data_IF_670869336898
#
_entry.id   IF_670869336898
#
_cell.length_a   1.000
_cell.length_b   1.000
_cell.length_c   1.000
_cell.angle_alpha   90.00
_cell.angle_beta   90.00
_cell.angle_gamma   90.00
#
_symmetry.space_group_name_H-M   'P 1'
#
loop_
_entity.id
_entity.type
_entity.pdbx_description
1 polymer ?
#
# COMPACT_ATOMS: atom_id res chain seq x y z
N UNK A 1 -18.39 -1.11 -21.72
CA UNK A 1 -19.09 -0.32 -21.56
C UNK A 1 -18.73 0.22 -19.57
N UNK A 2 -18.24 1.50 -19.83
CA UNK A 2 -17.67 1.84 -18.47
C UNK A 2 -18.78 1.71 -17.31
N UNK A 3 -18.33 1.16 -16.01
CA UNK A 3 -19.23 0.75 -15.06
C UNK A 3 -19.22 2.30 -14.29
N UNK A 4 -20.72 2.49 -14.02
CA UNK A 4 -20.97 4.02 -13.31
C UNK A 4 -20.37 3.85 -11.96
N UNK A 5 -20.39 4.80 -11.32
CA UNK A 5 -20.04 5.38 -9.87
C UNK A 5 -20.63 4.03 -8.74
N UNK A 6 -21.66 4.02 -9.11
CA UNK A 6 -22.80 2.97 -7.97
C UNK A 6 -22.78 1.82 -8.12
N UNK A 7 -22.12 1.30 -9.85
CA UNK A 7 -21.35 0.12 -10.21
C UNK A 7 -20.24 -0.21 -9.53
N UNK A 8 -19.63 0.68 -9.25
CA UNK A 8 -18.46 0.14 -8.65
C UNK A 8 -18.30 0.49 -7.58
N UNK A 9 -19.18 1.17 -6.46
CA UNK A 9 -19.29 1.00 -5.53
C UNK A 9 -19.70 0.17 -4.64
N UNK A 10 -20.79 -0.39 -5.42
CA UNK A 10 -21.19 -1.75 -5.03
C UNK A 10 -20.60 -3.33 -5.84
N UNK A 11 -19.21 -3.19 -6.43
CA UNK A 11 -18.26 -4.04 -6.81
C UNK A 11 -17.43 -3.98 -5.49
N UNK A 12 -17.17 -2.76 -4.74
CA UNK A 12 -16.28 -2.60 -3.44
C UNK A 12 -17.50 -3.41 -2.30
N UNK A 13 -18.31 -3.41 -2.40
CA UNK A 13 -19.00 -3.60 -1.83
C UNK A 13 -19.72 -5.40 -1.31
N UNK A 14 -19.61 -5.48 -2.41
CA UNK A 14 -19.66 -7.01 -3.14
C UNK A 14 -20.94 -7.80 -2.15
N UNK A 15 -21.20 -9.07 -1.47
CA UNK A 15 -22.16 -8.60 -0.66
C UNK A 15 -22.64 -8.54 0.43
N UNK A 16 -22.33 -7.66 0.81
CA UNK A 16 -21.79 -6.89 2.33
C UNK A 16 -23.36 -5.70 2.02
N UNK A 17 -24.24 -5.99 2.83
CA UNK A 17 -25.34 -4.81 3.08
C UNK A 17 -25.00 -3.45 3.65
N UNK A 18 -25.18 -2.63 2.95
CA UNK A 18 -25.04 -1.08 2.25
C UNK A 18 -24.83 -0.62 3.98
N UNK A 19 -25.99 -0.93 5.14
CA UNK A 19 -26.28 -0.08 6.34
C UNK A 19 -24.77 -0.77 7.12
N UNK A 20 -25.33 -1.82 7.21
CA UNK A 20 -23.73 -2.24 8.26
C UNK A 20 -22.50 -1.64 7.77
N UNK A 21 -22.07 -1.52 6.23
CA UNK A 21 -20.91 -1.58 6.13
C UNK A 21 -20.45 -0.12 6.01
N UNK A 22 -21.37 0.99 5.61
CA UNK A 22 -21.66 2.59 6.18
C UNK A 22 -21.40 2.60 7.22
N UNK A 23 -22.00 2.42 8.55
CA UNK A 23 -21.96 2.44 9.86
C UNK A 23 -20.78 1.92 10.31
N UNK A 24 -20.27 0.87 9.99
CA UNK A 24 -18.52 0.37 9.99
C UNK A 24 -17.19 1.32 9.65
N UNK A 25 -17.55 2.49 8.33
CA UNK A 25 -17.27 3.36 7.83
C UNK A 25 -17.56 4.66 8.71
N UNK A 26 -18.17 4.59 10.02
CA UNK A 26 -18.72 5.90 10.48
C UNK A 26 -20.17 7.04 10.20
N UNK A 27 -20.39 6.20 8.77
CA UNK A 27 -21.36 6.89 7.98
C UNK A 27 -22.97 7.11 9.01
N UNK A 28 -23.88 8.00 8.76
CA UNK A 28 -24.73 8.33 9.71
C UNK A 28 -26.04 7.29 8.19
N UNK A 29 -27.49 6.95 8.82
CA UNK A 29 -28.29 6.04 8.25
C UNK A 29 -28.76 6.97 7.04
N UNK A 30 -28.81 8.58 7.06
CA UNK A 30 -29.30 9.87 6.10
C UNK A 30 -27.96 9.63 4.67
N UNK A 31 -26.82 9.59 5.81
CA UNK A 31 -25.75 9.57 4.24
C UNK A 31 -25.34 8.43 3.38
N UNK A 32 -25.57 7.21 4.27
CA UNK A 32 -25.45 5.60 3.47
C UNK A 32 -26.73 5.71 2.60
N UNK A 33 -28.31 6.10 2.93
CA UNK A 33 -29.46 6.42 2.06
C UNK A 33 -29.31 7.24 0.52
N UNK A 34 -27.99 8.38 0.94
CA UNK A 34 -28.16 9.38 0.10
C UNK A 34 -26.92 8.78 -1.03
N UNK A 35 -25.81 8.34 -0.45
CA UNK A 35 -24.61 7.43 -1.28
C UNK A 35 -25.33 6.55 -1.96
N UNK A 36 -26.05 5.61 -1.35
CA UNK A 36 -26.85 4.56 -2.77
C UNK A 36 -27.78 4.37 -3.40
N UNK A 37 -28.79 5.76 -2.97
CA UNK A 37 -29.80 6.14 -3.38
C UNK A 37 -30.29 7.32 -3.95
N UNK A 38 -29.45 8.65 -3.87
CA UNK A 38 -29.05 9.68 -4.68
C UNK A 38 -28.07 9.58 -5.76
N UNK A 39 -27.52 8.65 -5.98
CA UNK A 39 -27.05 9.11 -7.98
C UNK A 39 -25.58 10.15 -7.27
N UNK A 40 -25.41 10.13 -6.51
CA UNK A 40 -24.36 11.75 -6.22
C UNK A 40 -23.26 10.80 -5.94
N UNK A 41 -21.91 11.46 -6.10
CA UNK A 41 -20.65 11.14 -5.55
C UNK A 41 -20.92 11.65 -4.15
N UNK A 42 -20.37 10.90 -3.16
CA UNK A 42 -19.81 11.74 -2.12
C UNK A 42 -18.95 12.40 -1.85
N UNK A 43 -19.12 13.39 -1.14
CA UNK A 43 -18.03 14.57 -0.63
C UNK A 43 -16.31 13.60 -0.11
N UNK A 44 -15.28 14.31 0.01
CA UNK A 44 -13.77 14.18 -0.03
C UNK A 44 -13.53 13.01 1.43
N UNK A 45 -14.60 13.75 2.43
CA UNK A 45 -14.16 12.84 3.99
C UNK A 45 -15.16 11.37 3.53
N UNK A 46 -15.95 11.23 2.55
CA UNK A 46 -16.41 10.49 2.41
C UNK A 46 -16.21 8.97 1.95
N UNK A 47 -15.38 9.75 0.57
CA UNK A 47 -14.10 8.75 -0.18
C UNK A 47 -12.68 8.47 0.33
N UNK A 48 -12.49 9.51 1.51
CA UNK A 48 -11.38 8.96 2.39
C UNK A 48 -11.37 8.14 2.74
N UNK A 49 -12.83 7.64 3.71
CA UNK A 49 -12.94 6.54 4.66
C UNK A 49 -12.90 5.71 4.23
N UNK A 50 -13.82 5.38 2.91
CA UNK A 50 -13.88 4.28 1.99
C UNK A 50 -12.73 4.05 1.58
N UNK A 51 -11.55 5.14 0.78
CA UNK A 51 -9.73 4.27 0.89
C UNK A 51 -9.44 3.95 1.86
N UNK A 52 -9.72 4.61 3.21
CA UNK A 52 -8.75 3.95 4.12
C UNK A 52 -9.17 2.05 4.90
N UNK A 53 -10.61 2.34 4.66
CA UNK A 53 -10.98 1.15 5.15
C UNK A 53 -10.97 0.12 3.93
N UNK A 54 -10.75 0.65 2.73
CA UNK A 54 -11.35 -0.94 2.01
C UNK A 54 -10.17 -0.92 0.92
N UNK A 55 -9.07 -0.03 1.09
CA UNK A 55 -7.90 0.09 0.57
C UNK A 55 -8.39 0.14 -0.92
N UNK A 56 -9.60 0.81 -1.53
CA UNK A 56 -9.61 0.99 -2.93
C UNK A 56 -8.74 2.57 -3.38
N UNK A 57 -8.51 2.43 -4.74
CA UNK A 57 -8.12 3.28 -5.75
C UNK A 57 -9.31 4.47 -5.82
N UNK A 58 -9.13 5.28 -5.25
CA UNK A 58 -10.09 6.48 -5.71
C UNK A 58 -10.05 6.80 -7.21
N UNK A 59 -8.99 6.57 -7.84
CA UNK A 59 -9.23 7.23 -9.36
C UNK A 59 -10.07 6.03 -9.87
N UNK A 60 -9.40 4.46 -9.74
CA UNK A 60 -10.94 3.89 -10.03
C UNK A 60 -11.89 3.51 -10.19
N UNK A 61 -12.52 4.04 -8.36
CA UNK A 61 -13.71 4.11 -8.07
C UNK A 61 -14.50 5.23 -8.94
N UNK A 62 -14.16 6.46 -8.92
CA UNK A 62 -14.51 7.48 -9.96
C UNK A 62 -14.46 7.42 -10.74
N UNK A 63 -13.10 7.41 -11.88
CA UNK A 63 -13.31 7.06 -13.05
C UNK A 63 -13.43 5.67 -14.13
N UNK A 64 -13.37 4.72 -13.51
CA UNK A 64 -13.23 3.61 -13.59
C UNK A 64 -11.49 3.32 -13.85
N UNK A 65 -10.77 4.23 -14.07
CA UNK A 65 -9.36 3.81 -14.52
C UNK A 65 -8.08 3.19 -13.56
N UNK A 66 -7.81 2.03 -13.95
CA UNK A 66 -6.84 1.38 -13.03
C UNK A 66 -6.95 0.02 -12.28
N UNK A 67 -6.68 -0.50 -11.90
CA UNK A 67 -6.49 -1.14 -10.75
C UNK A 67 -7.49 -0.47 -9.77
N UNK A 68 -9.01 -1.76 -9.37
CA UNK A 68 -9.83 -1.20 -8.30
C UNK A 68 -9.19 -0.59 -6.49
N UNK A 69 -7.91 -1.75 -6.56
CA UNK A 69 -7.13 -1.21 -5.49
C UNK A 69 -6.19 -1.26 -5.29
N UNK A 70 -5.47 -0.56 -4.10
CA UNK A 70 -4.32 0.09 -4.18
C UNK A 70 -3.16 -1.25 -3.97
N UNK A 71 -1.96 -1.53 -4.96
CA UNK A 71 -1.02 -2.37 -4.74
C UNK A 71 0.64 -1.29 -5.62
N UNK A 72 1.10 -1.17 -4.56
CA UNK A 72 2.41 -0.66 -5.12
C UNK A 72 3.63 -1.68 -5.42
N UNK A 73 3.95 -0.87 -6.99
CA UNK A 73 4.77 -1.77 -7.63
C UNK A 73 6.21 -1.10 -7.62
N UNK A 74 7.01 -2.05 -7.37
CA UNK A 74 8.39 -2.02 -7.26
C UNK A 74 8.92 -2.61 -8.70
N UNK A 75 10.26 -1.76 -9.00
CA UNK A 75 11.03 -1.95 -10.58
C UNK A 75 12.09 -2.71 -10.37
N UNK A 76 12.59 -2.71 -9.09
CA UNK A 76 13.87 -3.28 -8.73
C UNK A 76 13.46 -4.27 -7.47
N UNK A 77 14.36 -5.27 -7.54
CA UNK A 77 14.54 -5.83 -6.12
C UNK A 77 14.88 -4.95 -4.87
N UNK A 78 15.88 -4.76 -5.06
CA UNK A 78 16.45 -3.56 -4.44
C UNK A 78 15.44 -2.58 -3.08
N UNK A 79 14.14 -2.03 -4.30
CA UNK A 79 13.56 -1.09 -3.94
C UNK A 79 12.60 -1.52 -3.36
N UNK A 80 12.33 -2.76 -3.04
CA UNK A 80 11.47 -3.95 -2.96
C UNK A 80 11.99 -4.30 -1.45
N UNK A 81 12.78 -4.90 -1.57
CA UNK A 81 13.59 -4.92 -0.08
C UNK A 81 13.92 -3.79 0.94
N UNK A 82 14.49 -2.74 0.70
CA UNK A 82 14.62 -1.78 1.32
C UNK A 82 13.11 -1.19 2.18
N UNK A 83 12.07 -1.42 1.32
CA UNK A 83 10.73 -0.89 1.80
C UNK A 83 10.62 -2.05 2.49
N UNK A 84 10.26 -3.21 2.65
CA UNK A 84 9.91 -3.92 3.37
C UNK A 84 10.82 -4.35 4.43
N UNK A 85 11.91 -4.01 4.45
CA UNK A 85 12.91 -4.03 5.50
C UNK A 85 12.58 -2.65 6.49
N UNK A 86 12.18 -1.26 5.99
CA UNK A 86 11.74 -0.35 6.83
C UNK A 86 10.27 -0.94 7.50
N UNK A 87 9.28 -1.29 6.67
CA UNK A 87 8.22 -1.46 7.05
C UNK A 87 8.19 -2.63 8.73
N UNK A 88 8.72 -3.82 8.17
CA UNK A 88 9.42 -4.46 9.79
C UNK A 88 9.81 -3.95 10.62
N UNK A 89 10.87 -3.28 10.61
CA UNK A 89 11.77 -2.62 11.60
C UNK A 89 10.88 -1.84 12.70
N UNK A 90 9.92 -1.22 12.07
CA UNK A 90 9.04 0.45 12.62
C UNK A 90 7.76 -0.30 13.59
N UNK A 91 6.91 -1.62 13.15
CA UNK A 91 5.71 -1.30 13.28
C UNK A 91 5.34 -3.10 13.72
N UNK A 92 4.74 -3.57 14.57
CA UNK A 92 4.09 -5.11 14.51
C UNK A 92 3.39 -5.67 13.37
N UNK A 93 3.28 -5.62 12.25
CA UNK A 93 3.12 -5.98 10.92
C UNK A 93 2.57 -7.53 11.33
N UNK A 94 1.29 -7.94 11.03
CA UNK A 94 1.06 -9.18 10.27
C UNK A 94 1.20 -9.30 8.69
N UNK A 95 2.04 -10.34 8.52
CA UNK A 95 2.85 -10.02 7.20
C UNK A 95 2.29 -11.40 6.16
N UNK A 96 1.31 -11.17 5.13
CA UNK A 96 1.72 -12.47 4.28
C UNK A 96 2.31 -12.29 2.92
N UNK A 97 2.96 -13.82 3.02
CA UNK A 97 3.38 -13.62 1.36
C UNK A 97 2.95 -14.71 0.30
N UNK A 98 2.15 -14.01 -0.36
CA UNK A 98 1.29 -14.30 -1.25
C UNK A 98 1.79 -15.11 -2.79
N UNK A 99 3.38 -14.69 -2.66
CA UNK A 99 3.76 -15.41 -3.73
C UNK A 99 5.45 -15.72 -3.45
N UNK A 100 6.07 -16.45 -4.41
CA UNK A 100 7.60 -17.21 -3.61
C UNK A 100 8.19 -17.76 -4.96
N UNK A 101 7.79 -17.28 -5.76
CA UNK A 101 9.20 -17.42 -7.20
C UNK A 101 8.76 -16.41 -8.09
N UNK A 102 10.18 -16.10 -8.78
CA UNK A 102 9.58 -14.84 -9.33
C UNK A 102 9.64 -13.42 -9.06
N UNK A 103 8.12 -12.74 -9.10
CA UNK A 103 7.63 -11.59 -8.55
C UNK A 103 6.92 -12.13 -7.31
N UNK A 104 7.58 -11.23 -6.10
CA UNK A 104 7.26 -10.68 -4.91
C UNK A 104 6.30 -10.36 -4.42
N UNK A 105 4.70 -10.89 -3.97
CA UNK A 105 3.67 -10.51 -3.42
C UNK A 105 3.94 -10.54 -2.12
N UNK A 106 3.73 -9.55 -1.40
CA UNK A 106 3.80 -9.45 0.54
C UNK A 106 2.61 -7.79 0.85
N UNK A 107 1.51 -9.09 1.53
CA UNK A 107 0.79 -7.99 2.46
C UNK A 107 0.85 -7.93 3.86
N UNK A 108 0.75 -6.92 3.70
CA UNK A 108 1.41 -5.90 5.52
C UNK A 108 -0.23 -5.74 5.77
N UNK A 109 -0.73 -5.94 7.40
CA UNK A 109 -1.96 -5.60 7.83
C UNK A 109 -1.51 -5.06 8.93
N UNK A 110 -2.00 -4.20 9.89
CA UNK A 110 -1.96 -3.95 11.29
C UNK A 110 -3.54 -3.01 11.25
N UNK A 111 -4.00 -3.21 13.16
CA UNK A 111 -5.34 -2.44 13.00
C UNK A 111 -4.60 -0.80 13.26
N UNK A 112 -5.47 0.18 12.75
CA UNK A 112 -5.29 1.52 12.44
C UNK A 112 -6.61 2.19 12.52
N UNK A 113 -6.56 3.35 13.09
CA UNK A 113 -7.90 4.21 13.31
C UNK A 113 -7.80 5.49 12.42
N UNK A 114 -8.88 5.87 12.08
CA UNK A 114 -9.24 7.31 11.80
C UNK A 114 -10.09 8.36 11.87
N UNK A 115 -10.33 9.48 12.18
CA UNK A 115 -11.45 10.30 12.80
C UNK A 115 -12.25 10.60 11.91
N UNK A 116 -13.53 10.39 12.12
CA UNK A 116 -14.87 10.63 10.99
C UNK A 116 -15.70 11.35 11.71
N UNK A 117 -15.50 12.96 11.57
CA UNK A 117 -16.86 13.59 12.12
C UNK A 117 -16.83 13.43 13.61
N UNK A 118 -15.59 13.88 14.58
CA UNK A 118 -15.54 13.66 15.71
C UNK A 118 -15.33 12.15 16.28
N UNK A 119 -15.49 11.12 15.49
CA UNK A 119 -15.51 9.99 16.09
C UNK A 119 -14.17 9.19 15.18
N UNK A 120 -13.59 8.43 16.36
CA UNK A 120 -12.47 7.43 16.10
C UNK A 120 -13.34 5.85 15.24
N UNK A 121 -12.65 5.68 14.28
CA UNK A 121 -13.65 4.57 13.27
C UNK A 121 -12.36 3.50 13.56
N UNK A 122 -12.05 2.26 13.74
CA UNK A 122 -11.60 0.97 13.81
C UNK A 122 -11.52 0.86 12.01
N UNK A 123 -10.17 0.17 11.83
CA UNK A 123 -10.20 -0.38 11.00
C UNK A 123 -9.27 -0.72 10.25
N UNK A 124 -9.16 -2.26 9.51
CA UNK A 124 -7.43 -2.67 8.85
C UNK A 124 -6.88 -2.04 7.77
N UNK A 125 -5.72 -1.15 8.57
CA UNK A 125 -4.77 -0.80 7.61
C UNK A 125 -3.84 -2.17 6.65
N UNK A 126 -4.15 -1.92 5.00
CA UNK A 126 -3.56 -3.04 4.49
C UNK A 126 -2.86 -2.17 3.49
N UNK A 127 -1.38 -2.91 3.27
CA UNK A 127 -0.29 -2.55 2.27
C UNK A 127 -0.13 -3.68 0.98
N UNK A 128 0.02 -3.62 0.04
CA UNK A 128 0.30 -4.83 -0.91
C UNK A 128 1.42 -4.07 -1.63
N UNK A 129 1.98 -4.81 -1.33
CA UNK A 129 3.38 -4.58 -2.25
C UNK A 129 3.86 -6.19 -3.32
N UNK A 130 4.07 -5.33 -4.48
CA UNK A 130 4.56 -6.58 -5.89
C UNK A 130 5.90 -6.11 -6.01
N UNK A 131 6.78 -6.44 -6.46
CA UNK A 131 7.63 -6.39 -7.04
C UNK A 131 8.84 -7.51 -7.75
N UNK A 132 9.62 -7.87 -8.02
CA UNK A 132 11.31 -8.76 -8.34
C UNK A 132 11.51 -9.45 -6.68
N UNK A 133 11.42 -10.10 -6.14
CA UNK A 133 12.07 -11.03 -5.60
C UNK A 133 13.04 -11.28 -5.44
N UNK A 134 14.26 -11.42 -3.89
CA UNK A 134 15.45 -11.82 -4.15
C UNK A 134 16.24 -12.12 -2.72
N UNK A 135 17.25 -12.69 -2.64
CA UNK A 135 17.58 -13.10 -1.59
C UNK A 135 17.87 -12.33 -0.48
N UNK A 136 17.58 -11.06 -0.80
CA UNK A 136 17.51 -9.98 0.53
C UNK A 136 16.05 -9.75 0.89
N UNK A 137 14.75 -10.08 0.25
CA UNK A 137 13.94 -9.82 0.54
C UNK A 137 13.76 -11.56 1.79
N UNK A 138 14.04 -12.65 0.79
CA UNK A 138 14.01 -14.05 1.76
C UNK A 138 14.45 -13.74 2.85
N UNK A 139 15.86 -13.63 2.96
CA UNK A 139 16.28 -13.50 4.34
C UNK A 139 15.57 -12.24 5.47
N UNK A 140 15.17 -11.21 4.73
CA UNK A 140 14.12 -10.43 5.73
C UNK A 140 13.14 -10.63 6.18
N UNK A 141 12.49 -11.97 5.52
CA UNK A 141 11.39 -12.23 5.40
C UNK A 141 11.77 -13.63 7.08
N UNK A 142 12.56 -14.32 6.52
CA UNK A 142 13.19 -15.46 7.93
C UNK A 142 13.36 -14.74 8.70
N UNK A 143 14.34 -13.39 9.11
CA UNK A 143 14.61 -13.01 10.28
C UNK A 143 13.48 -12.40 10.77
N UNK A 144 12.99 -11.57 9.79
CA UNK A 144 11.40 -11.40 11.16
C UNK A 144 10.60 -12.47 11.86
N UNK A 145 10.58 -13.63 10.73
CA UNK A 145 9.98 -14.93 11.62
C UNK A 145 10.78 -15.48 12.61
N UNK A 146 11.91 -15.64 12.71
CA UNK A 146 13.01 -16.37 13.72
C UNK A 146 12.65 -14.85 15.11
N UNK A 147 12.88 -13.52 14.75
CA UNK A 147 12.30 -12.95 15.67
C UNK A 147 11.21 -13.13 16.49
N UNK A 148 10.38 -13.47 16.25
CA UNK A 148 8.69 -14.02 16.63
C UNK A 148 7.32 -12.87 15.67
N UNK A 149 7.90 -12.58 14.71
CA UNK A 149 7.31 -12.05 13.78
C UNK A 149 5.68 -12.77 13.07
N UNK A 150 5.00 -11.92 13.25
CA UNK A 150 3.27 -12.32 12.27
C UNK A 150 3.93 -12.49 11.16
N UNK A 151 3.70 -13.49 10.66
CA UNK A 151 4.50 -14.33 9.20
C UNK A 151 3.86 -15.52 8.70
N UNK A 152 2.78 -15.14 7.55
CA UNK A 152 1.80 -16.49 6.81
C UNK A 152 1.89 -16.64 5.58
N UNK A 153 1.69 -17.72 5.12
CA UNK A 153 2.14 -18.25 3.76
C UNK A 153 0.61 -18.80 2.99
N UNK A 154 -0.46 -17.70 3.03
CA UNK A 154 -1.50 -18.48 2.29
C UNK A 154 -1.71 -19.42 1.24
N UNK A 155 -2.62 -20.43 1.83
CA UNK A 155 -2.65 -21.24 0.25
C UNK A 155 -3.47 -21.01 -0.94
N UNK A 156 -2.95 -20.50 -1.79
CA UNK A 156 -4.02 -19.57 -3.12
C UNK A 156 -3.52 -20.27 -4.10
N UNK A 157 -4.76 -20.52 -5.21
CA UNK A 157 -4.25 -20.70 -6.46
C UNK A 157 -3.30 -19.59 -7.29
N UNK A 158 -2.73 -20.12 -8.72
CA UNK A 158 -2.22 -19.03 -9.01
C UNK A 158 -3.44 -18.24 -10.41
N UNK A 159 -4.48 -18.06 -9.64
CA UNK A 159 -5.44 -16.95 -10.11
C UNK A 159 -5.92 -15.93 -9.38
N UNK A 160 -5.81 -16.49 -7.63
CA UNK A 160 -6.10 -15.86 -7.16
C UNK A 160 -4.66 -15.30 -6.44
N UNK A 161 -3.63 -15.92 -7.35
CA UNK A 161 -2.30 -14.87 -6.80
C UNK A 161 -1.99 -13.78 -7.63
N UNK A 162 -2.78 -14.23 -9.25
CA UNK A 162 -2.24 -12.56 -10.01
C UNK A 162 -3.71 -11.92 -9.99
N UNK A 163 -4.77 -12.04 -9.36
CA UNK A 163 -6.04 -11.19 -8.90
C UNK A 163 -5.37 -10.55 -8.03
N UNK A 164 -4.68 -10.61 -6.70
CA UNK A 164 -4.12 -9.75 -6.01
C UNK A 164 -3.19 -9.12 -6.35
N UNK A 165 -2.01 -9.62 -7.04
CA UNK A 165 -0.64 -9.34 -7.81
C UNK A 165 -1.58 -7.56 -8.62
N UNK A 166 -2.71 -7.85 -9.52
CA UNK A 166 -3.20 -6.93 -9.84
C UNK A 166 -3.73 -6.01 -9.50
N UNK A 167 -4.08 -6.20 -8.45
CA UNK A 167 -5.00 -4.97 -7.21
C UNK A 167 -6.55 -4.89 -7.67
N UNK A 168 -7.14 -6.53 -8.02
CA UNK A 168 -8.71 -6.51 -8.30
C UNK A 168 -9.38 -7.37 -7.16
N UNK A 169 -8.31 -7.68 -6.05
CA UNK A 169 -9.01 -8.14 -4.69
C UNK A 169 -8.66 -7.18 -3.49
N UNK A 170 -10.15 -6.81 -3.06
CA UNK A 170 -10.22 -5.64 -1.88
C UNK A 170 -10.00 -6.30 -0.35
N UNK A 171 -10.02 -5.56 0.92
CA UNK A 171 -9.82 -5.62 1.87
C UNK A 171 -10.96 -6.85 2.34
N UNK A 172 -12.14 -6.54 1.90
CA UNK A 172 -13.34 -7.46 2.34
C UNK A 172 -12.92 -9.03 2.00
N UNK A 173 -12.54 -9.08 0.92
CA UNK A 173 -12.41 -10.96 0.35
C UNK A 173 -11.19 -11.16 0.53
N UNK A 174 -9.94 -10.44 1.17
CA UNK A 174 -8.40 -11.28 1.44
C UNK A 174 -8.57 -11.94 3.11
N UNK A 175 -9.29 -10.69 3.75
CA UNK A 175 -10.06 -10.82 5.07
C UNK A 175 -11.20 -10.89 6.05
N UNK A 176 -12.23 -10.72 5.58
CA UNK A 176 -13.19 -10.42 6.19
C UNK A 176 -14.45 -11.51 5.50
N UNK A 177 -14.21 -11.57 4.56
CA UNK A 177 -15.32 -12.67 3.94
C UNK A 177 -15.72 -14.32 4.76
N UNK A 178 -16.31 -14.74 4.96
CA UNK A 178 -16.37 -16.06 5.52
C UNK A 178 -15.57 -17.05 5.48
N UNK A 179 -14.92 -16.75 4.25
CA UNK A 179 -13.62 -18.05 3.64
C UNK A 179 -12.49 -16.85 3.28
N UNK A 180 -11.98 -16.16 4.08
CA UNK A 180 -10.68 -14.82 3.80
C UNK A 180 -9.60 -16.01 2.88
N UNK A 181 -9.46 -14.91 1.74
CA UNK A 181 -8.28 -15.50 0.61
C UNK A 181 -7.20 -15.72 1.50
N UNK A 182 -6.85 -15.04 2.53
CA UNK A 182 -5.26 -14.76 3.32
C UNK A 182 -5.82 -14.66 4.43
N UNK A 183 -6.04 -16.88 4.48
CA UNK A 183 -6.43 -17.22 5.77
C UNK A 183 -5.32 -17.59 7.11
N UNK A 184 -4.72 -17.27 8.13
CA UNK A 184 -3.93 -17.70 8.90
C UNK A 184 -4.03 -18.88 9.44
N UNK A 185 -5.15 -19.62 8.97
CA UNK A 185 -5.42 -21.37 9.38
C UNK A 185 -5.02 -22.28 8.25
N UNK A 186 -4.73 -21.77 7.16
CA UNK A 186 -4.36 -22.81 6.00
C UNK A 186 -3.53 -22.60 5.45
N UNK A 187 -2.09 -22.87 5.54
CA UNK A 187 -0.82 -22.85 5.39
C UNK A 187 -0.26 -23.61 4.25
N UNK A 188 -0.03 -22.74 3.17
CA UNK A 188 0.58 -24.23 1.96
C UNK A 188 1.99 -24.38 2.14
N UNK A 189 2.79 -23.93 2.83
CA UNK A 189 4.05 -23.46 2.85
C UNK A 189 4.42 -23.16 3.76
N UNK A 190 5.63 -23.51 4.76
CA UNK A 190 6.55 -22.98 6.03
C UNK A 190 7.45 -21.99 5.02
N UNK A 191 7.24 -20.38 6.25
CA UNK A 191 7.97 -19.66 5.55
C UNK A 191 9.53 -19.48 5.05
N UNK A 192 10.07 -20.70 6.01
CA UNK A 192 11.40 -21.48 5.70
C UNK A 192 12.00 -21.94 4.63
N UNK A 193 10.89 -22.04 3.76
CA UNK A 193 10.54 -22.66 2.37
C UNK A 193 10.33 -21.90 1.10
N UNK A 194 9.90 -20.40 1.91
CA UNK A 194 10.13 -19.73 0.56
C UNK A 194 11.66 -19.41 0.20
N UNK A 195 12.01 -18.88 -0.67
CA UNK A 195 12.46 -18.59 -1.85
C UNK A 195 12.83 -17.76 -3.00
N UNK A 196 12.91 -16.40 -2.86
CA UNK A 196 13.35 -16.01 -4.46
C UNK A 196 14.43 -15.79 -4.67
N UNK A 197 14.43 -16.18 -5.91
CA UNK A 197 15.97 -16.26 -7.06
C UNK A 197 15.24 -15.31 -8.37
N UNK A 198 16.02 -14.22 -8.15
CA UNK A 198 16.05 -13.47 -9.84
C UNK A 198 15.92 -12.57 -9.95
N UNK A 199 16.24 -11.46 -9.09
CA UNK A 199 15.97 -9.58 -8.99
C UNK A 199 17.75 -9.73 -9.41
N UNK A 200 17.66 -9.25 -10.45
CA UNK A 200 18.97 -8.44 -11.19
C UNK A 200 19.12 -6.97 -10.31
N UNK A 201 20.36 -7.38 -9.25
CA UNK A 201 20.73 -6.68 -8.20
C UNK A 201 21.25 -5.44 -9.46
N UNK A 202 21.01 -3.96 -8.50
CA UNK A 202 21.83 -2.65 -8.96
C UNK A 202 22.53 -2.61 -8.03
N UNK A 203 24.05 -2.85 -8.77
CA UNK A 203 25.39 -2.38 -7.98
C UNK A 203 25.12 -1.13 -6.74
N UNK A 204 24.44 -1.12 -5.61
CA UNK A 204 25.70 -0.82 -4.49
C UNK A 204 24.32 -0.58 -3.31
N UNK A 205 24.04 -1.17 -2.18
CA UNK A 205 23.42 -0.72 -0.96
C UNK A 205 23.35 0.39 -0.81
N UNK A 206 21.84 0.65 -0.37
CA UNK A 206 21.82 1.86 0.00
C UNK A 206 21.96 2.81 1.37
N UNK A 207 22.73 3.90 1.61
CA UNK A 207 22.75 4.65 2.63
C UNK A 207 21.10 4.84 3.26
N UNK A 208 20.87 3.83 4.44
CA UNK A 208 19.56 4.14 5.21
C UNK A 208 19.53 5.92 5.70
N UNK A 209 20.74 6.02 6.12
CA UNK A 209 21.16 7.20 7.04
C UNK A 209 20.24 8.46 5.71
N UNK A 210 20.55 8.58 4.65
CA UNK A 210 20.88 9.02 3.65
C UNK A 210 18.68 9.39 3.14
N UNK A 211 18.95 8.05 3.08
CA UNK A 211 17.50 7.58 2.71
C UNK A 211 16.47 7.89 2.82
N UNK A 212 16.49 7.98 4.61
CA UNK A 212 15.69 8.55 5.37
C UNK A 212 15.59 10.11 5.58
N UNK A 213 16.17 10.74 5.49
CA UNK A 213 16.22 12.05 5.66
C UNK A 213 15.92 12.52 4.10
N UNK A 214 16.08 11.78 2.94
CA UNK A 214 15.59 12.50 1.64
C UNK A 214 13.85 12.21 1.67
N UNK A 215 13.56 11.11 2.47
CA UNK A 215 11.93 10.77 2.41
C UNK A 215 11.12 11.44 3.45
N UNK A 216 11.80 11.59 4.75
CA UNK A 216 11.43 12.53 5.24
C UNK A 216 10.89 13.68 4.85
N UNK A 217 11.84 14.46 4.33
CA UNK A 217 12.12 16.22 3.68
C UNK A 217 11.40 16.69 2.84
N UNK A 218 10.80 15.59 1.59
CA UNK A 218 10.49 15.03 0.53
C UNK A 218 8.97 15.37 1.44
N UNK A 219 7.91 14.36 2.35
CA UNK A 219 6.95 14.35 2.97
C UNK A 219 6.43 15.88 3.87
N UNK A 220 7.57 16.46 4.49
CA UNK A 220 7.91 17.58 4.96
C UNK A 220 7.65 19.07 4.37
N UNK A 221 8.17 18.48 3.01
CA UNK A 221 7.92 19.74 1.76
C UNK A 221 6.59 19.89 1.10
N UNK A 222 5.82 18.19 1.11
CA UNK A 222 4.39 17.97 0.51
C UNK A 222 3.43 18.64 1.29
N UNK A 223 3.71 18.37 2.39
CA UNK A 223 2.93 19.68 3.51
C UNK A 223 2.77 20.82 3.21
N UNK A 224 4.51 21.28 3.28
CA UNK A 224 4.73 22.62 3.78
C UNK A 224 3.99 23.67 2.29
N UNK A 225 4.44 23.03 1.56
CA UNK A 225 3.96 23.75 -0.05
C UNK A 225 2.48 23.24 -0.32
N UNK A 226 1.85 22.61 0.46
CA UNK A 226 0.47 21.86 -0.02
C UNK A 226 -0.05 21.68 -1.09
N UNK A 227 1.61 21.03 -1.57
CA UNK A 227 1.22 20.00 -2.88
C UNK A 227 1.39 18.81 -2.81
N UNK A 228 0.89 17.58 -3.50
CA UNK A 228 1.19 16.20 -3.33
C UNK A 228 1.81 15.93 -5.04
N UNK A 229 2.86 15.55 -5.06
CA UNK A 229 3.26 14.43 -6.45
C UNK A 229 2.51 13.61 -6.24
N UNK A 230 2.63 13.11 -7.77
CA UNK A 230 1.75 12.20 -7.86
C UNK A 230 2.95 10.74 -7.58
N UNK A 231 2.58 9.98 -7.23
CA UNK A 231 3.85 8.54 -7.39
C UNK A 231 4.93 8.46 -7.85
N UNK A 232 4.56 8.52 -9.67
CA UNK A 232 6.32 8.91 -10.41
C UNK A 232 6.50 9.94 -9.90
N UNK A 233 6.24 11.03 -10.10
CA UNK A 233 7.03 12.25 -9.57
C UNK A 233 7.52 12.28 -8.37
N UNK A 234 6.95 11.85 -7.06
CA UNK A 234 7.63 11.62 -5.01
C UNK A 234 8.51 10.49 -6.33
N UNK A 235 8.83 9.17 -6.90
CA UNK A 235 9.87 8.34 -6.73
C UNK A 235 10.73 9.05 -7.55
N UNK A 236 10.62 9.97 -8.21
CA UNK A 236 12.05 10.78 -9.96
C UNK A 236 12.54 11.46 -8.85
N UNK A 237 11.45 12.39 -7.60
CA UNK A 237 12.35 13.12 -6.65
C UNK A 237 13.64 12.62 -5.83
N UNK A 238 12.68 11.20 -5.07
CA UNK A 238 13.51 10.74 -3.82
C UNK A 238 14.74 9.96 -4.44
N UNK A 239 14.80 9.13 -5.52
CA UNK A 239 15.75 9.17 -6.72
C UNK A 239 16.72 9.87 -6.99
N UNK A 240 16.25 10.92 -7.55
CA UNK A 240 17.27 12.15 -7.48
C UNK A 240 18.08 12.87 -6.86
N UNK A 241 17.33 12.95 -5.35
CA UNK A 241 18.00 13.77 -4.67
C UNK A 241 18.59 12.90 -3.45
N UNK A 242 18.30 11.54 -3.53
CA UNK A 242 19.24 10.58 -3.22
C UNK A 242 20.49 10.05 -4.01
N UNK A 243 20.20 10.29 -5.03
CA UNK A 243 21.55 9.87 -5.71
C UNK A 243 22.38 11.23 -5.52
N UNK A 244 22.04 12.45 -5.47
CA UNK A 244 22.88 14.02 -5.54
C UNK A 244 23.23 13.63 -4.11
N UNK A 245 22.54 13.25 -3.12
CA UNK A 245 22.82 13.41 -1.44
C UNK A 245 24.03 12.36 -1.58
N UNK A 246 24.28 11.50 -1.91
CA UNK A 246 24.98 10.24 -1.40
C UNK A 246 26.48 10.54 -2.35
N UNK A 247 26.24 10.86 -3.13
CA UNK A 247 27.60 11.25 -4.22
C UNK A 247 27.79 12.59 -3.77
N UNK A 248 27.48 13.39 -3.21
CA UNK A 248 27.86 15.04 -2.61
C UNK A 248 28.16 15.00 -1.43
N UNK A 249 27.90 13.66 -0.34
CA UNK A 249 27.33 13.80 1.21
C UNK A 249 26.41 15.15 1.64
N UNK A 250 25.73 15.44 0.60
CA UNK A 250 24.68 16.49 1.43
C UNK A 250 24.60 16.51 3.33
N UNK A 251 24.85 17.70 3.54
CA UNK A 251 23.88 17.75 5.20
C UNK A 251 22.59 18.05 4.58
N UNK A 252 22.06 17.75 5.67
CA UNK A 252 19.84 17.78 5.66
C UNK A 252 19.97 18.86 5.47
N UNK A 253 20.18 20.03 5.58
CA UNK A 253 19.64 21.44 5.36
C UNK A 253 20.31 21.35 3.76
N UNK A 254 21.18 20.91 3.00
CA UNK A 254 21.53 21.07 1.83
C UNK A 254 20.84 20.02 0.89
N UNK A 255 19.93 18.70 1.58
CA UNK A 255 18.86 17.97 1.20
C UNK A 255 17.52 18.97 0.59
N UNK A 256 17.25 19.49 1.72
CA UNK A 256 16.24 19.99 2.00
C UNK A 256 16.00 21.21 0.67
N UNK A 257 17.15 22.15 0.58
CA UNK A 257 17.10 23.15 -0.25
C UNK A 257 17.12 22.34 -2.03
N UNK A 258 17.68 20.89 -2.05
CA UNK A 258 17.25 20.17 -3.26
C UNK A 258 16.03 19.80 -3.75
N UNK A 259 15.31 19.39 -2.29
CA UNK A 259 13.76 18.88 -2.59
C UNK A 259 12.85 20.10 -2.93
N UNK A 260 12.92 21.16 -2.44
CA UNK A 260 12.51 22.67 -2.77
C UNK A 260 12.80 23.17 -4.49
N UNK A 261 14.09 22.95 -4.41
CA UNK A 261 14.28 23.04 -5.87
C UNK A 261 13.51 22.04 -7.06
N UNK A 262 13.65 21.11 -7.19
CA UNK A 262 12.64 19.92 -7.81
C UNK A 262 11.23 20.02 -7.14
N UNK A 263 10.93 20.62 -6.39
CA UNK A 263 9.18 21.00 -6.18
C UNK A 263 8.97 22.51 -7.47
N UNK A 264 10.10 23.11 -7.12
CA UNK A 264 9.58 24.53 -8.25
C UNK A 264 9.65 24.08 -9.42
N UNK A 265 10.52 23.42 -9.99
CA UNK A 265 10.56 22.36 -11.88
C UNK A 265 9.60 21.84 -12.04
N UNK A 266 9.09 21.10 -10.76
CA UNK A 266 7.87 20.61 -11.20
C UNK A 266 6.20 21.35 -11.36
N UNK A 267 6.20 22.57 -10.65
CA UNK A 267 5.62 23.71 -10.78
C UNK A 267 5.56 24.57 -11.99
N UNK A 268 6.45 24.47 -12.48
CA UNK A 268 6.91 25.32 -13.86
C UNK A 268 5.99 24.17 -15.49
#
# INVERSE_FOLDING_TARGET
>A
MDLSFDERLNFVLKDRKQTPWGKSLGFTGASISHIFSGGRIPGPEFLQAIRRAENVNLNWLLTGEGAPYIVEYYQSADALSDYVCAMLHEEEWVVHVCSYRGIACVVFTQPGQYEFKGKWIDYRIVHVVVGPGDEVLTNLLHDYHKGGGHIFVPELTEEERETVIQGQVGTYLMFEQMNPMLNTIRVETHITEIEFTGGERTEKPVDITIMRAVVRLVDDCEHTLGTSLTSDQRARVITAVYRQAERLKLTEEEIQATIETSFDVLSD
#
